data_IF_332800180476
#
_entry.id   IF_332800180476
#
_cell.length_a   1.000
_cell.length_b   1.000
_cell.length_c   1.000
_cell.angle_alpha   90.00
_cell.angle_beta   90.00
_cell.angle_gamma   90.00
#
_symmetry.space_group_name_H-M   'P 1'
#
loop_
_entity.id
_entity.type
_entity.pdbx_description
1 polymer ?
#
# COMPACT_ATOMS: atom_id res chain seq x y z
N UNK A 1 -22.58 14.29 22.70
CA UNK A 1 -22.21 14.18 20.69
C UNK A 1 -20.85 15.13 20.57
N UNK A 2 -20.67 16.06 20.98
CA UNK A 2 -19.37 16.92 20.93
C UNK A 2 -18.14 15.94 21.02
N UNK A 3 -17.79 15.33 22.34
CA UNK A 3 -16.78 14.23 22.67
C UNK A 3 -16.14 13.08 21.62
N UNK A 4 -17.23 12.73 21.03
CA UNK A 4 -17.37 11.45 20.22
C UNK A 4 -16.59 11.93 19.05
N UNK A 5 -17.10 13.22 18.50
CA UNK A 5 -16.24 13.29 17.12
C UNK A 5 -14.97 14.01 17.35
N UNK A 6 -14.71 14.98 18.33
CA UNK A 6 -12.77 14.83 18.51
C UNK A 6 -12.11 13.49 18.56
N UNK A 7 -12.91 12.66 19.67
CA UNK A 7 -12.03 11.36 19.69
C UNK A 7 -11.75 11.08 18.09
N UNK A 8 -13.25 10.80 16.94
CA UNK A 8 -12.85 10.07 15.74
C UNK A 8 -11.87 11.18 15.05
N UNK A 9 -12.15 12.51 15.24
CA UNK A 9 -10.81 13.42 14.56
C UNK A 9 -9.52 13.37 14.90
N UNK A 10 -9.40 13.06 15.86
CA UNK A 10 -7.89 12.35 16.42
C UNK A 10 -7.32 11.37 16.33
N UNK A 11 -8.27 10.53 16.08
CA UNK A 11 -8.43 9.26 15.67
C UNK A 11 -7.70 9.31 14.05
N UNK A 12 -8.45 10.05 12.86
CA UNK A 12 -7.83 9.83 12.04
C UNK A 12 -6.94 10.58 11.65
N UNK A 13 -6.34 11.98 12.67
CA UNK A 13 -5.70 12.57 12.39
C UNK A 13 -3.99 12.06 12.67
N UNK A 14 -4.02 10.93 13.23
CA UNK A 14 -3.37 9.98 13.75
C UNK A 14 -2.85 9.15 12.83
N UNK A 15 -3.80 8.75 12.78
CA UNK A 15 -4.07 7.29 11.41
C UNK A 15 -3.14 7.48 10.17
N UNK A 16 -3.78 9.03 9.68
CA UNK A 16 -3.11 9.69 8.63
C UNK A 16 -1.77 10.40 8.66
N UNK A 17 -1.56 10.55 10.16
CA UNK A 17 0.46 10.79 10.65
C UNK A 17 0.39 9.49 10.28
N UNK A 18 0.25 8.36 10.97
CA UNK A 18 1.36 6.87 10.90
C UNK A 18 0.75 6.66 9.64
N UNK A 19 0.68 6.96 8.55
CA UNK A 19 0.38 6.50 7.38
C UNK A 19 1.39 7.20 6.40
N UNK A 20 1.21 8.82 6.70
CA UNK A 20 1.97 9.56 6.36
C UNK A 20 3.88 8.93 6.30
N UNK A 21 4.03 8.33 7.35
CA UNK A 21 5.28 7.88 8.04
C UNK A 21 5.54 6.82 7.22
N UNK A 22 4.76 6.05 6.86
CA UNK A 22 5.23 4.72 6.64
C UNK A 22 5.43 5.08 4.94
N UNK A 23 4.47 6.14 3.80
CA UNK A 23 4.82 6.33 2.45
C UNK A 23 5.78 7.29 2.49
N UNK A 24 6.74 7.92 3.50
CA UNK A 24 7.77 8.58 3.51
C UNK A 24 8.81 7.68 3.50
N UNK A 25 8.59 6.52 4.36
CA UNK A 25 9.95 5.41 4.60
C UNK A 25 9.91 4.70 3.71
N UNK A 26 8.91 4.36 2.35
CA UNK A 26 9.01 3.59 1.47
C UNK A 26 9.38 4.53 0.16
N UNK A 27 9.07 6.05 0.30
CA UNK A 27 8.97 6.67 -0.94
C UNK A 27 10.74 7.20 -1.16
N UNK A 28 11.43 7.35 -0.07
CA UNK A 28 12.71 7.62 0.00
C UNK A 28 13.63 6.30 -1.21
N UNK A 29 13.22 5.11 -1.39
CA UNK A 29 13.57 3.68 -1.90
C UNK A 29 12.93 4.15 -3.07
N UNK A 30 11.83 4.73 -3.64
CA UNK A 30 11.15 4.67 -4.59
C UNK A 30 11.40 6.52 -5.60
N UNK A 31 11.40 6.16 -7.21
CA UNK A 31 11.62 7.36 -7.93
C UNK A 31 9.91 6.95 -8.69
N UNK A 32 9.44 8.10 -8.40
CA UNK A 32 7.74 8.11 -9.34
C UNK A 32 7.59 8.98 -10.27
N UNK A 33 7.94 8.87 -11.60
CA UNK A 33 7.93 9.67 -12.76
C UNK A 33 6.75 9.81 -13.36
N UNK A 34 5.91 10.61 -14.59
CA UNK A 34 5.09 11.28 -15.26
C UNK A 34 4.86 9.67 -16.44
N UNK A 35 5.96 8.68 -16.58
CA UNK A 35 5.48 7.25 -16.60
C UNK A 35 5.38 6.02 -16.34
N UNK A 36 5.24 6.77 -14.74
CA UNK A 36 5.04 5.35 -13.74
C UNK A 36 3.42 4.98 -13.68
N UNK A 37 3.23 3.89 -13.96
CA UNK A 37 1.67 3.10 -12.92
C UNK A 37 2.20 2.35 -12.05
N UNK A 38 1.21 3.49 -10.63
CA UNK A 38 1.51 3.01 -9.23
C UNK A 38 -0.09 2.79 -8.96
N UNK A 39 0.07 0.91 -8.51
CA UNK A 39 -0.81 0.09 -8.36
C UNK A 39 -0.95 0.58 -6.45
N UNK A 40 -1.90 0.54 -5.82
CA UNK A 40 -2.08 0.57 -4.37
C UNK A 40 -3.25 0.04 -3.84
N UNK A 41 -2.67 -1.18 -3.29
CA UNK A 41 -3.39 -2.41 -2.92
C UNK A 41 -3.73 -2.22 -1.45
N UNK A 42 -5.29 -1.81 -1.26
CA UNK A 42 -6.05 -1.66 0.14
C UNK A 42 -6.28 -0.10 -0.03
N UNK A 43 -6.00 0.58 -0.55
CA UNK A 43 -5.87 2.26 -0.61
C UNK A 43 -7.07 2.84 0.11
N UNK A 44 -7.95 2.24 0.38
CA UNK A 44 -8.78 2.76 1.76
C UNK A 44 -9.29 4.04 1.04
N UNK A 45 -9.28 5.18 1.89
CA UNK A 45 -9.44 6.40 1.41
C UNK A 45 -8.86 7.05 0.51
N UNK A 46 -7.68 6.73 -0.29
CA UNK A 46 -6.34 7.32 -1.00
C UNK A 46 -5.68 8.13 -0.88
N UNK A 47 -4.73 7.93 0.94
CA UNK A 47 -4.07 8.76 1.59
C UNK A 47 -2.82 8.90 0.73
N UNK A 48 -2.40 8.11 0.23
CA UNK A 48 -1.12 7.45 -0.85
C UNK A 48 -1.38 8.53 -1.76
N UNK A 49 -2.72 8.72 -2.53
CA UNK A 49 -2.20 9.51 -4.32
C UNK A 49 -1.69 10.62 -4.36
N UNK A 50 -1.67 11.69 -3.09
CA UNK A 50 -1.12 13.05 -2.86
C UNK A 50 0.35 12.58 -3.19
N UNK A 51 0.67 11.11 -2.26
CA UNK A 51 2.17 11.56 -2.09
C UNK A 51 3.20 10.88 -3.48
N UNK A 52 2.13 10.48 -4.67
CA UNK A 52 2.30 10.07 -5.55
C UNK A 52 1.97 10.47 -6.72
N UNK A 53 1.23 11.76 -6.63
CA UNK A 53 0.43 12.78 -8.24
C UNK A 53 1.36 12.52 -9.10
N UNK A 54 2.50 12.59 -9.12
CA UNK A 54 3.46 12.67 -10.09
C UNK A 54 3.48 11.25 -11.24
N UNK A 55 2.99 10.37 -10.58
CA UNK A 55 2.67 9.17 -11.52
C UNK A 55 2.16 9.36 -12.55
N UNK A 56 2.17 8.65 -13.72
CA UNK A 56 1.64 9.19 -15.28
C UNK A 56 -0.11 8.39 -14.78
N UNK A 57 -0.31 6.98 -14.06
CA UNK A 57 -1.20 6.53 -13.77
C UNK A 57 -1.36 5.81 -12.44
N UNK A 58 -2.36 6.28 -11.49
CA UNK A 58 -2.50 5.40 -10.38
C UNK A 58 -3.44 4.95 -10.09
N UNK A 59 -3.25 3.80 -9.57
CA UNK A 59 -4.49 2.46 -9.75
C UNK A 59 -5.10 2.57 -8.12
N UNK A 60 -5.97 2.33 -7.26
CA UNK A 60 -6.08 2.15 -6.26
C UNK A 60 -7.12 0.94 -6.28
N UNK A 61 -6.92 0.08 -5.45
CA UNK A 61 -8.17 -1.17 -5.32
C UNK A 61 -8.36 -1.35 -3.73
N UNK A 62 -9.60 -1.31 -3.53
CA UNK A 62 -10.04 -1.37 -2.31
C UNK A 62 -11.05 -2.74 -2.08
N UNK A 63 -11.73 -3.46 -1.59
CA UNK A 63 -12.92 -4.46 -1.20
C UNK A 63 -14.30 -3.48 -1.16
N UNK A 64 -13.86 -2.56 -0.24
CA UNK A 64 -14.71 -1.76 0.19
C UNK A 64 -15.14 -0.28 -0.57
N UNK A 65 -16.16 -1.21 -1.26
CA UNK A 65 -16.79 0.38 -2.44
C UNK A 65 -16.78 1.28 -1.27
N UNK A 66 -17.57 1.87 -0.17
CA UNK A 66 -17.67 2.79 1.37
C UNK A 66 -16.01 3.73 1.47
N UNK A 67 -15.11 3.18 1.21
CA UNK A 67 -13.89 3.69 1.18
C UNK A 67 -13.47 4.44 -0.16
N UNK A 68 -13.68 3.81 -1.25
CA UNK A 68 -13.05 4.04 -2.70
C UNK A 68 -14.37 5.08 -2.91
N UNK A 69 -15.05 5.43 -2.10
CA UNK A 69 -16.16 6.85 -2.19
C UNK A 69 -15.48 7.88 -2.16
N UNK A 70 -14.94 7.44 -0.68
CA UNK A 70 -13.79 8.67 -0.17
C UNK A 70 -13.15 8.48 -0.46
N UNK A 71 -12.11 8.34 -1.04
CA UNK A 71 -11.26 8.15 -2.38
C UNK A 71 -11.37 8.72 -3.26
N UNK A 72 -12.36 8.55 -4.38
CA UNK A 72 -12.60 9.53 -5.14
C UNK A 72 -13.33 10.83 -4.50
N UNK A 73 -13.46 11.20 -4.12
CA UNK A 73 -14.01 12.77 -3.30
C UNK A 73 -12.33 13.23 -3.26
N UNK A 74 -11.48 12.53 -2.24
CA UNK A 74 -9.96 13.08 -2.07
C UNK A 74 -9.07 12.87 -3.10
N UNK A 75 -9.41 12.33 -4.15
CA UNK A 75 -8.58 12.21 -6.03
C UNK A 75 -9.90 13.17 -6.90
N UNK A 76 -10.51 13.79 -6.66
CA UNK A 76 -11.12 14.76 -7.17
C UNK A 76 -10.15 15.89 -8.29
N UNK A 77 -9.16 16.38 -7.53
CA UNK A 77 -7.99 17.25 -8.53
C UNK A 77 -7.07 16.55 -9.27
N UNK A 78 -7.50 15.01 -9.09
CA UNK A 78 -6.20 14.03 -9.46
C UNK A 78 -6.77 13.43 -11.17
N UNK A 79 -6.18 14.04 -12.06
CA UNK A 79 -6.58 13.27 -13.26
C UNK A 79 -6.14 12.03 -13.53
N UNK A 80 -5.43 11.53 -12.88
CA UNK A 80 -4.83 10.16 -13.18
C UNK A 80 -4.48 9.18 -11.98
N UNK A 81 -6.01 9.08 -11.38
CA UNK A 81 -6.14 8.63 -10.45
C UNK A 81 -7.91 7.51 -10.97
N UNK A 82 -7.06 5.94 -11.08
CA UNK A 82 -8.72 5.45 -11.07
C UNK A 82 -8.48 4.22 -10.12
N UNK A 83 -9.99 3.90 -9.90
CA UNK A 83 -10.46 3.23 -8.67
C UNK A 83 -11.16 2.17 -8.95
N UNK A 84 -10.51 1.33 -8.27
CA UNK A 84 -11.29 -0.70 -8.72
C UNK A 84 -11.58 -1.11 -7.04
N UNK A 85 -13.09 -1.56 -7.42
CA UNK A 85 -13.40 -2.46 -6.00
C UNK A 85 -13.17 -3.91 -6.56
N UNK A 86 -11.90 -4.26 -5.82
CA UNK A 86 -11.43 -5.94 -5.84
C UNK A 86 -10.97 -6.09 -4.47
N UNK A 87 -10.64 -8.02 -4.85
CA UNK A 87 -10.29 -8.28 -3.40
C UNK A 87 -8.95 -8.64 -3.64
N UNK A 88 -8.16 -8.21 -2.89
CA UNK A 88 -6.20 -8.13 -3.08
C UNK A 88 -5.87 -9.68 -3.30
N UNK A 89 -6.50 -10.67 -3.18
CA UNK A 89 -6.41 -11.85 -3.50
C UNK A 89 -6.30 -12.44 -4.89
N UNK A 90 -7.26 -11.27 -5.40
CA UNK A 90 -8.35 -11.79 -6.93
C UNK A 90 -7.78 -10.37 -7.42
N UNK A 91 -6.56 -9.20 -7.80
CA UNK A 91 -6.47 -8.35 -8.82
C UNK A 91 -6.90 -8.55 -10.06
N UNK A 92 -7.57 -7.94 -10.35
CA UNK A 92 -8.51 -7.67 -12.36
C UNK A 92 -7.22 -7.04 -12.95
N UNK A 93 -6.19 -7.27 -13.04
CA UNK A 93 -5.33 -6.58 -13.76
C UNK A 93 -4.63 -8.09 -14.36
N UNK A 94 -3.71 -7.78 -15.38
CA UNK A 94 -2.87 -8.75 -16.40
C UNK A 94 -1.66 -8.50 -15.06
N UNK A 95 -0.67 -9.73 -15.97
CA UNK A 95 0.45 -9.41 -15.51
C UNK A 95 1.37 -8.67 -15.83
N UNK A 96 2.47 -8.42 -15.00
CA UNK A 96 3.15 -7.54 -15.35
C UNK A 96 2.87 -5.90 -15.86
N UNK A 97 1.56 -5.52 -14.97
CA UNK A 97 1.02 -4.02 -15.26
C UNK A 97 1.34 -3.03 -14.70
N UNK A 98 2.03 -2.94 -13.62
CA UNK A 98 2.46 -1.61 -12.78
C UNK A 98 3.81 -2.28 -12.28
N UNK A 99 4.53 -0.51 -12.61
CA UNK A 99 5.90 -0.37 -12.60
C UNK A 99 6.28 -0.04 -10.56
N UNK A 100 5.44 0.39 -10.07
CA UNK A 100 5.56 0.34 -8.56
C UNK A 100 4.13 -0.11 -7.94
N UNK A 101 4.12 -0.84 -6.40
CA UNK A 101 3.36 -1.72 -6.11
C UNK A 101 3.34 -0.99 -4.80
N UNK A 102 2.23 -0.25 -4.08
CA UNK A 102 2.23 -0.28 -2.64
C UNK A 102 0.95 -1.36 -1.92
N UNK A 103 1.21 -1.59 -0.69
CA UNK A 103 0.30 -2.29 0.26
C UNK A 103 0.49 -2.69 1.16
N UNK A 104 -0.01 -1.13 1.82
CA UNK A 104 0.24 -0.72 3.21
C UNK A 104 -0.94 -0.78 3.86
N UNK A 105 -0.83 -1.74 5.03
CA UNK A 105 -1.93 -2.12 6.49
C UNK A 105 -3.07 -3.14 5.61
N UNK A 106 -2.28 -4.19 4.43
CA UNK A 106 -3.27 -4.97 3.86
C UNK A 106 -2.86 -6.48 4.86
N UNK A 107 -1.64 -6.72 4.77
CA UNK A 107 -1.39 -8.41 5.02
C UNK A 107 -1.53 -8.64 6.16
N UNK A 108 -1.68 -8.06 7.40
CA UNK A 108 -2.06 -8.72 8.89
C UNK A 108 -3.94 -8.68 8.52
N UNK A 109 -4.46 -8.46 7.68
CA UNK A 109 -5.91 -8.41 7.42
C UNK A 109 -6.28 -9.65 6.38
N UNK A 110 -5.50 -9.98 5.68
CA UNK A 110 -5.72 -11.31 4.91
C UNK A 110 -5.40 -12.18 5.87
N UNK A 111 -6.08 -13.69 5.21
CA UNK A 111 -6.45 -14.77 5.39
C UNK A 111 -5.31 -15.66 4.93
N UNK A 112 -4.84 -15.29 4.09
CA UNK A 112 -3.82 -16.34 3.37
C UNK A 112 -2.52 -14.52 2.79
N UNK A 113 -1.52 -13.92 3.38
CA UNK A 113 -0.92 -12.87 3.11
C UNK A 113 -0.03 -13.20 2.32
N UNK A 114 0.72 -14.60 1.84
CA UNK A 114 1.35 -15.28 1.02
C UNK A 114 1.04 -15.38 0.13
N UNK A 115 -0.51 -15.97 0.17
CA UNK A 115 -0.92 -15.82 -1.36
C UNK A 115 -0.97 -14.15 -2.04
N UNK A 116 -1.51 -13.58 -1.25
CA UNK A 116 -1.87 -11.77 -1.52
C UNK A 116 -0.64 -11.51 -2.22
N UNK A 117 0.77 -11.82 -1.44
CA UNK A 117 1.28 -11.40 -1.83
C UNK A 117 2.36 -11.71 -3.66
N UNK A 118 1.72 -13.04 -3.79
CA UNK A 118 2.20 -13.52 -4.80
C UNK A 118 1.18 -12.96 -5.84
N UNK A 119 -0.23 -12.75 -5.71
CA UNK A 119 -0.69 -11.88 -6.31
C UNK A 119 -0.66 -10.49 -6.63
N UNK A 120 0.28 -9.93 -5.88
CA UNK A 120 0.86 -8.47 -5.97
C UNK A 120 2.03 -8.86 -7.03
N UNK A 121 2.81 -9.51 -6.80
CA UNK A 121 3.78 -9.85 -7.68
C UNK A 121 3.43 -10.25 -8.79
N UNK A 122 2.39 -10.58 -8.76
CA UNK A 122 1.76 -11.23 -10.58
C UNK A 122 1.75 -10.16 -11.26
N UNK A 123 1.25 -8.75 -10.84
CA UNK A 123 0.25 -8.05 -11.49
C UNK A 123 1.61 -6.69 -11.40
N UNK A 124 2.84 -6.72 -10.48
CA UNK A 124 4.26 -5.97 -10.32
C UNK A 124 5.17 -5.98 -11.75
N UNK A 125 5.23 -5.59 -12.84
CA UNK A 125 6.38 -5.90 -13.76
C UNK A 125 8.12 -6.31 -12.93
N UNK A 126 8.48 -7.32 -13.38
CA UNK A 126 9.42 -8.32 -12.55
C UNK A 126 10.50 -6.99 -12.02
N UNK A 127 10.53 -6.07 -12.30
CA UNK A 127 11.54 -4.69 -12.02
C UNK A 127 11.31 -4.15 -11.23
N UNK A 128 9.66 -4.35 -11.12
CA UNK A 128 8.91 -2.93 -9.99
C UNK A 128 9.32 -3.57 -8.80
N UNK A 129 9.57 -2.12 -8.23
CA UNK A 129 9.46 -1.94 -6.80
C UNK A 129 7.99 -1.99 -6.46
N UNK A 130 8.47 -3.58 -5.08
CA UNK A 130 6.63 -3.57 -4.23
C UNK A 130 7.22 -3.36 -2.81
N UNK A 131 6.58 -1.71 -2.25
CA UNK A 131 6.64 -1.67 -1.04
C UNK A 131 5.09 -2.09 -0.03
N UNK A 132 5.66 -2.97 0.84
CA UNK A 132 4.51 -3.69 1.63
C UNK A 132 4.89 -2.72 3.50
N UNK A 133 3.96 -2.96 4.04
CA UNK A 133 3.65 -3.09 5.90
C UNK A 133 3.00 -3.89 6.04
N UNK A 134 4.10 -4.65 7.19
CA UNK A 134 3.75 -5.69 8.25
C UNK A 134 3.23 -5.16 9.92
N UNK A 135 2.35 -4.87 10.26
CA UNK A 135 1.95 -4.83 11.41
C UNK A 135 2.75 -5.50 12.74
N UNK A 136 3.27 -4.53 13.27
CA UNK A 136 4.36 -5.38 14.22
C UNK A 136 3.80 -6.52 15.44
N UNK A 137 2.31 -6.27 16.00
CA UNK A 137 1.24 -7.01 16.46
C UNK A 137 0.89 -7.97 15.81
N UNK A 138 0.73 -7.90 14.68
CA UNK A 138 0.53 -9.29 14.04
C UNK A 138 1.18 -10.22 12.99
N UNK A 139 2.81 -9.45 12.93
CA UNK A 139 4.05 -10.55 12.56
C UNK A 139 5.06 -10.43 13.47
N UNK A 140 5.72 -11.10 14.15
CA UNK A 140 6.91 -11.05 14.65
C UNK A 140 7.98 -10.89 13.19
N UNK A 141 9.15 -10.08 13.83
CA UNK A 141 10.30 -9.06 12.83
C UNK A 141 10.75 -10.49 12.02
N UNK A 142 11.03 -11.80 12.19
CA UNK A 142 12.07 -13.10 11.41
C UNK A 142 10.42 -13.14 10.30
N UNK A 143 9.02 -13.71 11.05
CA UNK A 143 8.18 -13.99 10.57
C UNK A 143 7.89 -13.35 9.43
N UNK A 144 7.68 -11.54 9.05
CA UNK A 144 7.65 -10.91 8.27
C UNK A 144 8.61 -11.20 7.75
N UNK A 145 10.11 -11.34 7.41
CA UNK A 145 11.03 -11.28 6.64
C UNK A 145 10.49 -12.80 5.69
N UNK A 146 10.51 -13.66 6.32
CA UNK A 146 10.35 -14.89 5.69
C UNK A 146 9.22 -15.15 4.77
N UNK A 147 8.17 -14.45 5.13
CA UNK A 147 6.73 -14.45 4.43
C UNK A 147 6.88 -13.44 3.15
N UNK A 148 8.04 -12.44 3.32
CA UNK A 148 9.04 -11.71 1.85
C UNK A 148 9.38 -12.73 0.72
N UNK A 149 10.19 -13.35 1.39
CA UNK A 149 10.91 -14.42 0.98
C UNK A 149 10.64 -15.58 0.28
N UNK A 150 9.65 -15.98 0.84
CA UNK A 150 8.36 -16.68 0.76
C UNK A 150 7.71 -17.10 -0.56
N UNK A 151 7.27 -15.29 -0.83
CA UNK A 151 6.97 -14.85 -2.05
C UNK A 151 7.87 -14.97 -3.15
N UNK A 152 9.22 -14.82 -2.95
CA UNK A 152 10.13 -14.69 -3.86
C UNK A 152 10.13 -13.16 -4.17
N UNK A 153 10.36 -12.27 -2.97
CA UNK A 153 10.58 -11.29 -2.70
C UNK A 153 11.83 -10.65 -2.03
N UNK A 154 12.73 -10.18 -2.67
CA UNK A 154 13.85 -9.61 -1.70
C UNK A 154 13.61 -7.90 -1.21
N UNK A 155 13.86 -7.75 -0.22
CA UNK A 155 13.88 -6.72 0.58
C UNK A 155 15.11 -5.74 0.32
N UNK A 156 15.31 -4.66 -0.67
CA UNK A 156 15.95 -3.97 -0.70
C UNK A 156 16.68 -2.54 -0.03
N UNK A 157 15.41 -2.21 0.31
CA UNK A 157 15.08 -1.73 2.31
C UNK A 157 14.08 -2.33 3.04
N UNK A 158 14.49 -2.17 4.07
CA UNK A 158 13.93 -2.44 5.77
C UNK A 158 13.51 -1.59 6.62
N UNK A 159 12.77 -1.16 7.01
CA UNK A 159 12.28 -0.16 8.30
C UNK A 159 11.46 -0.58 9.20
N UNK A 160 12.48 -0.53 10.45
CA UNK A 160 11.97 -1.20 11.62
C UNK A 160 11.84 0.24 12.73
N UNK A 161 11.52 1.01 12.64
CA UNK A 161 11.43 1.85 13.67
C UNK A 161 10.71 1.84 14.54
N UNK A 162 10.91 2.64 15.85
CA UNK A 162 10.18 2.55 17.42
C UNK A 162 8.72 3.45 16.79
N UNK A 163 9.52 4.34 16.20
CA UNK A 163 8.08 5.62 16.06
C UNK A 163 7.06 4.75 15.13
N UNK A 164 7.22 3.65 14.77
CA UNK A 164 5.90 3.24 13.06
C UNK A 164 5.82 1.58 13.96
N UNK A 165 4.50 1.37 14.14
CA UNK A 165 3.93 0.60 14.55
C UNK A 165 3.64 -0.80 13.53
N UNK A 166 4.26 -0.69 12.64
CA UNK A 166 4.53 -1.46 11.65
C UNK A 166 6.18 -1.63 11.06
N UNK A 167 6.70 -2.66 10.40
CA UNK A 167 7.61 -3.07 9.68
C UNK A 167 7.00 -1.59 8.21
N UNK A 168 8.22 -1.07 7.94
CA UNK A 168 7.52 -0.80 5.99
C UNK A 168 9.11 -1.87 4.90
N UNK A 169 9.05 -2.35 4.24
CA UNK A 169 9.77 -2.77 3.38
C UNK A 169 9.66 -2.50 1.79
N UNK A 170 10.54 -2.11 1.24
CA UNK A 170 10.58 -2.30 -0.45
C UNK A 170 11.22 -3.43 -0.98
N UNK A 171 11.24 -4.02 -2.28
CA UNK A 171 11.51 -5.51 -1.98
C UNK A 171 11.16 -5.30 -3.80
N UNK A 172 11.81 -6.21 -4.34
CA UNK A 172 11.93 -6.55 -5.62
C UNK A 172 11.74 -8.17 -6.20
N UNK A 173 11.34 -8.52 -6.98
CA UNK A 173 11.13 -10.10 -7.52
C UNK A 173 12.28 -10.76 -7.54
N UNK A 174 12.44 -11.69 -6.85
CA UNK A 174 13.78 -12.58 -7.47
C UNK A 174 13.48 -14.02 -8.17
#
# INVERSE_FOLDING_TARGET
MRRYNLTAQLYDARYSEEQTLKYRAALEQLHITGDSRVLDVGCGTGLLFNHVAGAGTIVGVDVSGKLLLQAKERARSLCNVHLVQADADYLPFRDDSFSVVFAFTVLQNMPAPLETLKEIKRVAEFTAPIAVSGLKKAFALNAFKELLENAGLTAISFKDDDMLKCYVAVSVQT
#
